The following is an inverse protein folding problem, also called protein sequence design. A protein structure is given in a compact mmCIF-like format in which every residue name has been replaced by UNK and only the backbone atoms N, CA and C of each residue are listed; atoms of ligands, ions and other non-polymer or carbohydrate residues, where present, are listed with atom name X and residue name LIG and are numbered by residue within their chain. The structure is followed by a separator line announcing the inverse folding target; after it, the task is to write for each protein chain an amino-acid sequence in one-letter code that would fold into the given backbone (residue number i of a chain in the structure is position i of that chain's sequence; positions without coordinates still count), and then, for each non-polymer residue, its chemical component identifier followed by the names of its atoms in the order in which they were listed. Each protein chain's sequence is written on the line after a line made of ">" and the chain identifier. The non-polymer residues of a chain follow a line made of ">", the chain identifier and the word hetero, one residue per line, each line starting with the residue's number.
data_IF_568397441699
#
_entry.id   IF_568397441699
#
_cell.length_a   1.000
_cell.length_b   1.000
_cell.length_c   1.000
_cell.angle_alpha   90.00
_cell.angle_beta   90.00
_cell.angle_gamma   90.00
#
_symmetry.space_group_name_H-M   'P 1'
#
loop_
_entity.id
_entity.type
_entity.pdbx_description
1 polymer ?
#
# COMPACT_ATOMS: atom_id res chain seq x y z
N UNK A 1 -16.35 -10.40 7.85
CA UNK A 1 -17.31 -10.79 7.28
C UNK A 1 -18.32 -9.91 7.88
N UNK A 2 -18.19 -10.05 9.28
CA UNK A 2 -19.61 -9.47 9.90
C UNK A 2 -19.64 -7.81 10.22
N UNK A 3 -19.22 -7.37 9.28
CA UNK A 3 -19.40 -5.89 9.00
C UNK A 3 -20.31 -5.59 7.47
N UNK A 4 -19.75 -6.72 6.59
CA UNK A 4 -20.34 -7.03 5.19
C UNK A 4 -21.16 -7.95 5.01
N UNK A 5 -22.14 -8.55 5.40
CA UNK A 5 -22.18 -9.83 5.50
C UNK A 5 -22.74 -10.61 4.21
N UNK A 6 -22.98 -9.68 3.11
CA UNK A 6 -23.42 -9.99 1.94
C UNK A 6 -22.20 -9.66 0.57
N UNK A 7 -20.78 -9.98 1.46
CA UNK A 7 -19.69 -9.10 0.34
C UNK A 7 -19.23 -10.83 -0.64
N UNK A 8 -19.16 -10.65 -1.44
CA UNK A 8 -18.50 -11.70 -2.09
C UNK A 8 -17.02 -11.48 -3.12
N UNK A 9 -15.98 -12.12 -3.01
CA UNK A 9 -14.99 -11.22 -3.12
C UNK A 9 -14.25 -12.25 -4.71
N UNK A 10 -13.79 -12.05 -5.48
CA UNK A 10 -12.86 -12.42 -6.88
C UNK A 10 -11.65 -11.88 -7.13
N UNK A 11 -10.72 -13.00 -7.16
CA UNK A 11 -8.78 -12.44 -7.61
C UNK A 11 -8.60 -12.57 -8.48
N UNK A 12 -7.79 -11.78 -8.88
CA UNK A 12 -7.10 -12.24 -9.91
C UNK A 12 -5.36 -11.49 -9.81
N UNK A 13 -5.09 -12.76 -9.32
CA UNK A 13 -3.14 -12.50 -8.89
C UNK A 13 -2.57 -12.57 -10.56
N UNK A 14 -1.59 -11.56 -10.68
CA UNK A 14 -1.20 -11.55 -12.02
C UNK A 14 0.44 -11.33 -12.23
N UNK A 15 1.14 -12.14 -12.76
CA UNK A 15 2.41 -11.75 -12.98
C UNK A 15 2.88 -11.12 -14.31
N UNK A 16 3.78 -11.63 -15.46
CA UNK A 16 3.76 -10.83 -16.80
C UNK A 16 3.72 -12.05 -18.07
N UNK A 17 3.75 -11.72 -19.29
CA UNK A 17 4.17 -12.68 -20.19
C UNK A 17 5.17 -13.55 -20.34
N UNK A 18 6.15 -12.99 -19.53
CA UNK A 18 7.46 -14.00 -19.26
C UNK A 18 7.51 -14.78 -18.70
N UNK A 19 6.78 -14.70 -17.43
CA UNK A 19 6.29 -15.27 -16.32
C UNK A 19 5.83 -17.02 -16.33
N UNK A 20 5.12 -16.83 -17.56
CA UNK A 20 4.39 -18.12 -18.32
C UNK A 20 5.20 -19.50 -18.37
N UNK A 21 6.52 -19.49 -18.12
CA UNK A 21 7.63 -20.36 -18.45
C UNK A 21 8.04 -20.68 -16.51
N UNK A 22 7.86 -19.39 -15.83
CA UNK A 22 8.61 -19.48 -14.46
C UNK A 22 7.34 -19.61 -13.50
N UNK A 23 6.39 -19.49 -13.45
CA UNK A 23 5.54 -18.97 -12.69
C UNK A 23 4.07 -19.31 -12.81
N UNK A 24 3.37 -18.18 -13.19
CA UNK A 24 2.12 -18.33 -13.79
C UNK A 24 1.59 -16.95 -14.21
N UNK A 25 0.64 -16.64 -15.69
CA UNK A 25 0.83 -15.70 -16.24
C UNK A 25 -0.28 -15.01 -15.64
N UNK A 26 -2.05 -15.55 -14.99
CA UNK A 26 -2.80 -15.19 -14.32
C UNK A 26 -2.88 -16.45 -13.12
N UNK A 27 -3.85 -15.63 -12.22
CA UNK A 27 -4.58 -17.07 -11.20
C UNK A 27 -5.84 -16.79 -11.03
N UNK A 28 -6.60 -17.36 -11.41
CA UNK A 28 -8.19 -16.36 -10.89
C UNK A 28 -9.01 -17.52 -9.70
N UNK A 29 -9.59 -16.75 -8.44
CA UNK A 29 -10.45 -17.04 -7.98
C UNK A 29 -12.02 -16.24 -8.49
N UNK A 30 -12.54 -17.38 -8.66
CA UNK A 30 -14.39 -16.88 -9.47
C UNK A 30 -14.79 -15.96 -7.70
N UNK A 31 -15.75 -15.07 -8.10
CA UNK A 31 -16.72 -14.60 -6.66
C UNK A 31 -16.99 -15.61 -5.85
N UNK A 32 -16.78 -15.51 -4.91
CA UNK A 32 -16.95 -16.09 -3.66
C UNK A 32 -17.37 -15.70 -2.43
N UNK A 33 -18.19 -16.31 -1.92
CA UNK A 33 -18.59 -16.03 -0.23
C UNK A 33 -17.99 -16.67 0.66
N UNK A 34 -17.03 -17.87 0.11
CA UNK A 34 -16.73 -18.84 0.92
C UNK A 34 -15.03 -17.90 1.74
N UNK A 35 -14.91 -17.89 2.94
CA UNK A 35 -13.78 -17.07 3.40
C UNK A 35 -12.49 -17.84 3.41
N UNK A 36 -13.17 -19.11 3.54
CA UNK A 36 -12.00 -19.93 3.59
C UNK A 36 -11.49 -20.36 2.28
N UNK A 37 -12.14 -20.54 1.28
CA UNK A 37 -11.76 -20.34 -0.25
C UNK A 37 -10.46 -19.39 -1.01
N UNK A 38 -11.34 -17.78 -0.17
CA UNK A 38 -10.34 -16.63 -0.56
C UNK A 38 -9.32 -17.13 0.26
N UNK A 39 -8.90 -17.53 1.66
CA UNK A 39 -7.67 -17.39 2.04
C UNK A 39 -6.88 -18.30 1.56
N UNK A 40 -7.35 -19.67 1.61
CA UNK A 40 -6.24 -20.56 0.98
C UNK A 40 -5.84 -20.29 -0.76
N UNK A 41 -6.79 -19.46 -1.35
CA UNK A 41 -6.15 -18.67 -2.71
C UNK A 41 -5.24 -17.62 -2.16
N UNK A 42 -5.01 -17.08 -1.39
CA UNK A 42 -4.12 -15.87 -1.24
C UNK A 42 -2.81 -16.89 -0.28
N UNK A 43 -2.94 -17.57 0.42
CA UNK A 43 -1.85 -18.46 0.96
C UNK A 43 -0.95 -19.38 -0.10
N UNK A 44 -1.62 -19.69 -1.30
CA UNK A 44 -1.08 -20.65 -2.07
C UNK A 44 -0.57 -19.85 -3.71
N UNK A 45 -0.84 -18.56 -3.68
CA UNK A 45 -0.38 -17.58 -4.29
C UNK A 45 1.02 -17.56 -4.20
N UNK A 46 1.91 -17.78 -5.60
CA UNK A 46 3.22 -17.68 -5.46
C UNK A 46 3.99 -16.26 -5.99
N UNK A 47 4.69 -15.32 -5.73
CA UNK A 47 5.34 -14.13 -5.80
C UNK A 47 5.85 -14.44 -7.33
N UNK A 48 5.15 -13.76 -8.40
CA UNK A 48 5.83 -13.58 -9.70
C UNK A 48 7.05 -12.46 -10.14
N UNK A 49 7.54 -12.16 -11.01
CA UNK A 49 9.13 -11.87 -11.19
C UNK A 49 8.87 -10.68 -12.54
N UNK A 50 8.00 -10.62 -13.36
CA UNK A 50 7.93 -9.76 -14.62
C UNK A 50 9.10 -10.25 -15.90
N UNK A 51 9.32 -9.50 -16.49
CA UNK A 51 10.59 -9.31 -17.34
C UNK A 51 10.72 -8.27 -17.96
N UNK A 52 9.63 -7.50 -18.01
CA UNK A 52 9.80 -5.62 -18.15
C UNK A 52 9.21 -5.20 -17.17
N UNK A 53 9.01 -3.60 -17.66
CA UNK A 53 8.53 -2.43 -16.75
C UNK A 53 7.14 -2.45 -16.91
N UNK A 54 6.18 -2.27 -18.22
CA UNK A 54 4.89 -2.73 -18.33
C UNK A 54 4.10 -3.97 -17.52
N UNK A 55 2.83 -4.07 -16.84
CA UNK A 55 2.56 -4.75 -16.56
C UNK A 55 1.39 -5.53 -17.30
N UNK A 56 0.64 -6.78 -17.89
CA UNK A 56 0.20 -7.13 -18.48
C UNK A 56 -1.56 -6.76 -17.96
N UNK A 57 -1.75 -5.48 -17.67
CA UNK A 57 -3.93 -5.17 -17.14
C UNK A 57 -4.73 -5.24 -18.22
N UNK A 58 -3.84 -5.36 -19.66
CA UNK A 58 -4.98 -5.78 -20.59
C UNK A 58 -5.69 -6.69 -20.12
N UNK A 59 -5.14 -7.71 -20.17
CA UNK A 59 -5.15 -9.41 -19.60
C UNK A 59 -6.27 -9.44 -18.83
N UNK A 60 -5.78 -8.69 -17.70
CA UNK A 60 -6.37 -8.91 -15.92
C UNK A 60 -7.91 -8.03 -16.46
N UNK A 61 -7.82 -7.09 -17.10
CA UNK A 61 -9.56 -6.68 -17.89
C UNK A 61 -10.30 -7.73 -18.85
N UNK A 62 -9.10 -8.13 -19.15
CA UNK A 62 -10.33 -9.16 -20.58
C UNK A 62 -11.11 -10.57 -19.62
N UNK A 63 -9.96 -10.73 -18.45
CA UNK A 63 -9.87 -11.61 -17.61
C UNK A 63 -11.10 -11.52 -16.53
N UNK A 64 -11.47 -10.37 -16.22
CA UNK A 64 -11.79 -9.72 -15.57
C UNK A 64 -13.64 -9.71 -15.19
N UNK A 65 -13.75 -9.93 -17.10
CA UNK A 65 -14.87 -10.40 -17.88
C UNK A 65 -15.53 -11.39 -17.76
N UNK A 66 -14.76 -12.87 -17.55
CA UNK A 66 -14.94 -14.01 -17.22
C UNK A 66 -15.61 -14.50 -16.27
N UNK A 67 -15.42 -13.13 -14.99
CA UNK A 67 -16.08 -14.19 -13.26
C UNK A 67 -17.28 -13.66 -13.28
N UNK A 68 -17.57 -14.37 -12.25
CA UNK A 68 -19.45 -14.99 -12.09
C UNK A 68 -20.31 -13.75 -11.44
N UNK A 69 -20.01 -12.10 -12.18
CA UNK A 69 -20.61 -10.85 -11.62
C UNK A 69 -22.52 -11.21 -11.27
N UNK A 70 -22.70 -10.70 -10.37
CA UNK A 70 -24.45 -11.08 -9.92
C UNK A 70 -24.55 -9.70 -10.45
N UNK A 71 -26.00 -9.95 -11.20
CA UNK A 71 -26.58 -8.88 -12.37
C UNK A 71 -27.21 -7.73 -11.35
N UNK A 72 -27.82 -7.83 -9.94
CA UNK A 72 -28.66 -7.81 -8.62
C UNK A 72 -27.58 -6.84 -7.64
N UNK A 73 -26.07 -6.98 -7.66
CA UNK A 73 -24.99 -6.68 -6.91
C UNK A 73 -24.22 -4.86 -7.53
N UNK A 74 -23.99 -4.38 -6.27
CA UNK A 74 -23.48 -3.13 -6.52
C UNK A 74 -21.57 -3.93 -6.84
N UNK A 75 -20.87 -3.47 -7.74
CA UNK A 75 -19.96 -4.11 -8.62
C UNK A 75 -19.09 -3.76 -8.10
N UNK A 76 -17.66 -3.76 -7.61
CA UNK A 76 -16.59 -3.03 -8.01
C UNK A 76 -15.05 -3.98 -8.61
N UNK A 77 -14.56 -3.16 -9.15
CA UNK A 77 -13.11 -3.86 -9.25
C UNK A 77 -11.53 -2.78 -9.02
N UNK A 78 -11.37 -3.76 -8.58
CA UNK A 78 -10.11 -2.66 -7.38
C UNK A 78 -9.07 -3.16 -8.18
N UNK A 79 -8.36 -2.45 -9.15
CA UNK A 79 -6.96 -2.82 -9.83
C UNK A 79 -5.66 -2.14 -9.18
N UNK A 80 -5.02 -3.31 -8.31
CA UNK A 80 -4.02 -3.00 -7.57
C UNK A 80 -2.54 -2.90 -8.24
N UNK A 81 -1.70 -1.85 -8.46
CA UNK A 81 -0.66 -2.24 -9.12
C UNK A 81 0.43 -0.83 -9.10
N UNK A 82 1.55 -0.74 -9.77
CA UNK A 82 2.37 0.40 -9.77
C UNK A 82 2.71 0.73 -11.30
N UNK A 83 2.81 0.43 -12.23
CA UNK A 83 3.31 0.59 -13.66
C UNK A 83 1.87 0.91 -14.34
N UNK A 84 2.15 0.64 -15.99
CA UNK A 84 1.35 0.86 -17.06
C UNK A 84 0.91 -0.62 -17.80
N UNK A 85 0.24 -0.87 -18.54
CA UNK A 85 -0.12 -1.61 -19.13
C UNK A 85 0.53 -1.44 -20.62
N UNK A 86 0.91 -2.91 -20.96
CA UNK A 86 1.47 -3.37 -22.46
C UNK A 86 0.62 -2.33 -23.61
N UNK A 87 1.58 -1.71 -24.48
CA UNK A 87 0.97 -1.66 -25.83
C UNK A 87 0.53 -2.17 -26.61
N UNK A 88 -0.17 -2.41 -27.55
CA UNK A 88 -1.00 -3.29 -28.68
C UNK A 88 0.62 -3.86 -29.03
N UNK A 89 1.56 -3.44 -29.34
CA UNK A 89 2.63 -4.16 -30.59
C UNK A 89 3.38 -5.03 -29.49
N UNK A 90 3.42 -5.34 -27.72
CA UNK A 90 3.98 -6.45 -27.24
C UNK A 90 3.04 -7.29 -26.22
N UNK A 91 1.48 -6.83 -26.11
CA UNK A 91 1.02 -7.82 -26.12
C UNK A 91 0.35 -8.94 -26.95
N UNK A 92 0.83 -10.41 -26.58
CA UNK A 92 0.13 -11.01 -27.97
C UNK A 92 -1.15 -11.18 -28.34
N UNK A 93 -1.94 -10.78 -27.11
CA UNK A 93 -3.73 -10.91 -27.69
C UNK A 93 -4.34 -9.75 -28.60
N UNK A 94 -3.29 -9.02 -28.73
CA UNK A 94 -3.77 -7.48 -28.96
C UNK A 94 -4.60 -6.70 -28.25
N UNK A 95 -4.95 -7.22 -27.25
CA UNK A 95 -5.99 -6.39 -26.62
C UNK A 95 -6.12 -4.63 -25.88
N UNK A 96 -6.60 -3.75 -26.23
CA UNK A 96 -6.73 -2.50 -25.80
C UNK A 96 -7.43 -2.61 -24.48
N UNK A 97 -6.65 -2.23 -24.01
CA UNK A 97 -7.18 -1.93 -22.63
C UNK A 97 -8.35 -1.39 -22.15
N UNK A 98 -8.50 -0.16 -23.07
CA UNK A 98 -9.33 0.50 -22.83
C UNK A 98 -10.92 0.12 -23.39
N UNK A 99 -10.94 -0.64 -24.28
CA UNK A 99 -11.67 -1.52 -25.07
C UNK A 99 -12.45 -2.54 -24.03
N UNK A 100 -11.45 -3.15 -23.11
CA UNK A 100 -12.02 -4.05 -22.10
C UNK A 100 -13.13 -3.61 -21.25
N UNK A 101 -12.50 -2.40 -21.10
CA UNK A 101 -12.58 -1.03 -19.82
C UNK A 101 -14.38 -0.93 -19.98
N UNK A 102 -14.15 -0.29 -21.40
CA UNK A 102 -15.84 -0.06 -22.09
C UNK A 102 -16.53 -1.27 -21.90
N UNK A 103 -16.23 -2.52 -21.95
CA UNK A 103 -17.06 -4.12 -21.49
C UNK A 103 -17.47 -4.10 -20.19
N UNK A 104 -16.11 -4.09 -19.24
CA UNK A 104 -16.85 -4.13 -18.09
C UNK A 104 -17.83 -2.85 -17.68
N UNK A 105 -17.31 -1.43 -17.70
CA UNK A 105 -18.50 -0.29 -17.99
C UNK A 105 -19.91 -0.73 -18.21
N UNK A 106 -19.76 -1.42 -19.27
CA UNK A 106 -21.15 -1.94 -19.44
C UNK A 106 -22.06 -2.82 -19.10
N UNK A 107 -21.12 -3.42 -18.33
CA UNK A 107 -22.11 -4.67 -17.30
C UNK A 107 -22.12 -3.25 -15.56
N UNK A 108 -21.44 -2.25 -15.71
CA UNK A 108 -22.17 -2.06 -14.59
C UNK A 108 -21.41 -2.06 -13.33
N UNK A 109 -19.66 -2.00 -13.56
CA UNK A 109 -18.71 -2.14 -12.94
C UNK A 109 -18.07 -1.04 -12.59
N UNK A 110 -17.88 -0.39 -11.26
CA UNK A 110 -16.93 0.36 -11.12
C UNK A 110 -15.80 0.87 -10.80
N UNK A 111 -14.63 1.00 -10.92
CA UNK A 111 -13.10 0.85 -10.99
C UNK A 111 -12.23 1.31 -10.15
N UNK A 112 -12.02 1.16 -9.29
CA UNK A 112 -10.56 1.66 -8.47
C UNK A 112 -9.35 1.72 -8.72
N UNK A 113 -8.61 2.59 -9.29
CA UNK A 113 -7.20 2.51 -9.73
C UNK A 113 -6.60 2.74 -8.36
N UNK A 114 -5.74 1.99 -7.63
CA UNK A 114 -4.87 1.70 -6.93
C UNK A 114 -3.51 1.53 -6.74
N UNK A 115 -2.84 2.70 -7.16
CA UNK A 115 -1.61 2.57 -7.69
C UNK A 115 -0.61 2.66 -6.18
N UNK A 116 0.12 1.65 -6.17
CA UNK A 116 1.40 1.20 -5.44
C UNK A 116 2.42 2.08 -5.83
N UNK A 117 3.59 2.65 -4.88
CA UNK A 117 4.93 2.65 -5.17
C UNK A 117 4.89 4.64 -5.83
N UNK A 118 3.98 5.44 -6.06
CA UNK A 118 3.44 6.28 -6.28
C UNK A 118 4.49 6.94 -7.93
N UNK A 119 4.72 5.41 -8.63
CA UNK A 119 5.28 5.99 -10.09
C UNK A 119 4.56 6.93 -10.74
N UNK A 120 5.24 7.99 -10.90
CA UNK A 120 4.33 9.14 -12.01
C UNK A 120 3.71 8.78 -13.12
N UNK A 121 5.10 8.25 -13.93
CA UNK A 121 4.59 8.10 -15.39
C UNK A 121 3.07 7.00 -15.01
N UNK A 122 2.98 6.50 -14.49
CA UNK A 122 1.75 5.38 -14.20
C UNK A 122 0.14 5.90 -13.64
N UNK A 123 0.81 7.21 -12.90
CA UNK A 123 -0.58 7.94 -12.60
C UNK A 123 -1.49 8.43 -13.77
N UNK A 124 -1.09 8.74 -14.42
CA UNK A 124 -2.20 8.89 -15.80
C UNK A 124 -3.22 7.71 -16.23
N UNK A 125 -2.83 6.49 -15.92
CA UNK A 125 -3.38 5.19 -16.30
C UNK A 125 -4.30 5.02 -15.35
N UNK A 126 -3.63 4.92 -14.16
CA UNK A 126 -4.74 4.44 -12.76
C UNK A 126 -5.82 5.86 -12.78
N UNK A 127 -5.79 7.57 -13.11
CA UNK A 127 -6.96 8.09 -13.03
C UNK A 127 -7.53 7.74 -14.17
N UNK A 128 -7.23 7.58 -15.17
CA UNK A 128 -8.35 7.17 -16.78
C UNK A 128 -9.26 5.87 -16.10
N UNK A 129 -8.26 4.83 -15.82
CA UNK A 129 -9.20 3.43 -15.47
C UNK A 129 -10.37 4.28 -14.36
N UNK A 130 -9.97 4.75 -12.96
CA UNK A 130 -11.03 5.36 -12.45
C UNK A 130 -12.25 6.04 -12.82
N UNK A 131 -11.92 7.11 -13.75
CA UNK A 131 -12.40 8.13 -13.96
C UNK A 131 -13.63 7.64 -14.79
N UNK A 132 -13.13 6.77 -15.80
CA UNK A 132 -13.79 5.75 -16.95
C UNK A 132 -15.28 5.11 -16.02
N UNK A 133 -15.54 5.00 -15.04
CA UNK A 133 -16.63 4.16 -14.31
C UNK A 133 -17.37 5.01 -12.99
N UNK A 134 -16.66 6.41 -13.24
CA UNK A 134 -16.66 7.54 -11.96
C UNK A 134 -16.27 6.69 -10.79
N UNK A 135 -15.76 5.65 -10.69
CA UNK A 135 -14.73 5.62 -9.39
C UNK A 135 -13.36 6.56 -8.87
N UNK A 136 -12.03 5.77 -8.45
CA UNK A 136 -11.38 6.64 -7.67
C UNK A 136 -9.99 6.38 -7.58
N UNK A 137 -8.92 6.68 -8.32
CA UNK A 137 -7.40 7.08 -8.25
C UNK A 137 -7.29 7.15 -7.11
N UNK A 138 -6.81 6.09 -6.46
CA UNK A 138 -6.04 6.03 -4.55
C UNK A 138 -4.81 5.91 -4.89
N UNK A 139 -3.88 6.18 -4.05
CA UNK A 139 -2.57 5.58 -3.96
C UNK A 139 -2.51 4.51 -2.52
N UNK A 140 -1.40 3.52 -2.46
CA UNK A 140 -1.30 3.04 -1.37
C UNK A 140 -0.17 3.04 -1.33
N UNK A 141 0.22 4.16 -0.18
CA UNK A 141 1.33 4.18 -0.11
C UNK A 141 2.23 3.65 1.79
N UNK A 142 1.12 3.04 2.24
CA UNK A 142 1.11 2.11 3.49
C UNK A 142 0.20 0.71 3.26
N UNK A 143 1.12 -0.18 3.40
CA UNK A 143 0.60 -1.69 3.22
C UNK A 143 -0.20 -2.37 4.28
N UNK A 144 -0.46 -1.01 5.50
CA UNK A 144 -1.10 -1.19 6.50
C UNK A 144 -2.19 -0.54 6.56
N UNK A 145 -3.00 0.04 5.11
CA UNK A 145 -4.22 1.09 5.06
C UNK A 145 -4.97 0.04 3.86
N UNK A 146 -4.52 -1.43 3.52
CA UNK A 146 -5.47 -2.05 2.55
C UNK A 146 -6.59 -2.62 3.11
N UNK A 147 -6.52 -3.13 4.60
CA UNK A 147 -8.04 -3.31 4.66
C UNK A 147 -9.04 -1.89 4.83
N UNK A 148 -8.48 -0.40 5.25
CA UNK A 148 -9.22 0.64 5.27
C UNK A 148 -9.67 0.86 3.79
N UNK A 149 -8.68 0.28 2.86
CA UNK A 149 -9.24 1.02 1.37
C UNK A 149 -10.52 -0.27 1.59
N UNK A 150 -10.85 -1.24 1.22
CA UNK A 150 -11.08 -1.99 0.60
C UNK A 150 -12.12 -2.11 1.41
N UNK A 151 -12.65 -1.68 2.84
CA UNK A 151 -13.77 -1.11 4.11
C UNK A 151 -14.54 0.02 2.98
N UNK A 152 -13.78 0.91 3.03
CA UNK A 152 -13.68 2.27 2.13
C UNK A 152 -14.26 2.01 0.72
N UNK A 153 -14.05 1.55 0.12
CA UNK A 153 -14.44 1.24 -1.50
C UNK A 153 -15.98 0.30 -0.98
N UNK A 154 -16.30 -0.51 0.11
CA UNK A 154 -17.24 -1.47 -0.13
C UNK A 154 -18.74 0.00 0.86
N UNK A 155 -17.88 0.79 1.46
CA UNK A 155 -18.84 1.92 2.56
C UNK A 155 -19.02 2.86 1.08
N UNK A 156 -18.20 3.51 -0.06
CA UNK A 156 -18.49 4.25 -1.08
C UNK A 156 -19.56 3.89 -1.83
N UNK A 157 -19.75 2.09 -1.95
CA UNK A 157 -20.41 2.18 -2.64
C UNK A 157 -22.13 1.53 -1.96
N UNK A 158 -22.46 1.75 -0.76
CA UNK A 158 -23.34 1.84 -0.32
C UNK A 158 -23.81 2.97 0.41
N UNK A 159 -24.07 3.79 -0.17
CA UNK A 159 -24.44 5.61 0.50
C UNK A 159 -23.01 6.05 1.04
N UNK A 160 -22.66 7.17 0.78
CA UNK A 160 -21.51 8.24 1.28
C UNK A 160 -21.79 8.34 3.32
N UNK A 161 -22.75 8.48 3.16
CA UNK A 161 -23.35 8.15 4.94
C UNK A 161 -22.30 6.90 5.92
N UNK A 162 -21.80 5.52 4.79
CA UNK A 162 -21.33 4.72 5.63
C UNK A 162 -19.80 4.72 5.67
N UNK A 163 -18.81 5.72 4.48
CA UNK A 163 -17.62 5.88 4.26
C UNK A 163 -17.32 7.17 5.44
N UNK A 164 -18.49 8.18 5.39
CA UNK A 164 -18.68 9.40 6.73
C UNK A 164 -18.37 8.80 8.11
N UNK A 165 -19.11 7.57 8.11
CA UNK A 165 -19.58 7.26 10.05
C UNK A 165 -18.22 6.37 10.04
N UNK A 166 -17.23 5.21 9.16
CA UNK A 166 -16.23 4.97 9.33
C UNK A 166 -15.22 5.84 9.27
N UNK A 167 -14.66 6.76 8.75
CA UNK A 167 -14.01 8.01 8.42
C UNK A 167 -13.96 8.25 10.21
N UNK A 168 -15.38 8.57 10.95
CA UNK A 168 -15.25 9.15 12.54
C UNK A 168 -14.87 7.91 13.14
N UNK A 169 -15.13 6.36 12.75
CA UNK A 169 -14.59 5.24 13.86
C UNK A 169 -13.07 5.67 13.85
N UNK A 170 -12.76 5.75 12.34
CA UNK A 170 -10.68 5.83 12.67
C UNK A 170 -10.19 6.77 13.40
N UNK A 171 -10.68 8.16 13.02
CA UNK A 171 -10.70 9.12 13.99
C UNK A 171 -10.64 8.71 15.78
N UNK A 172 -11.73 8.48 15.85
CA UNK A 172 -12.20 8.40 17.19
C UNK A 172 -10.85 7.21 18.02
N UNK A 173 -10.79 6.18 16.82
CA UNK A 173 -9.48 5.29 17.61
C UNK A 173 -8.21 5.74 17.65
N UNK A 174 -8.03 7.20 17.07
CA UNK A 174 -6.85 7.74 16.84
C UNK A 174 -6.04 7.13 15.78
N UNK A 175 -6.19 6.55 14.88
CA UNK A 175 -5.88 5.82 13.86
C UNK A 175 -5.74 6.29 12.63
N UNK A 176 -6.28 7.42 12.33
CA UNK A 176 -6.00 8.58 11.19
C UNK A 176 -4.90 9.06 10.56
N UNK A 177 -4.66 8.63 10.03
CA UNK A 177 -2.65 9.22 9.24
C UNK A 177 -3.13 10.42 8.21
N UNK A 178 -2.44 10.83 7.72
CA UNK A 178 -2.74 11.76 6.31
C UNK A 178 -2.92 11.01 5.18
N UNK A 179 -2.33 9.74 5.15
CA UNK A 179 -2.43 8.54 4.11
C UNK A 179 -4.21 8.32 4.26
N UNK A 180 -4.49 7.99 4.83
CA UNK A 180 -5.61 7.40 5.53
C UNK A 180 -6.69 9.04 5.36
N UNK A 181 -6.16 10.15 5.61
CA UNK A 181 -7.40 10.99 5.59
C UNK A 181 -7.31 11.60 4.23
N UNK A 182 -6.58 11.31 3.26
CA UNK A 182 -6.62 11.50 1.59
C UNK A 182 -7.06 10.64 1.11
N UNK A 183 -6.98 9.55 1.65
CA UNK A 183 -7.70 8.42 1.17
C UNK A 183 -9.82 8.95 1.52
N UNK A 184 -9.75 9.23 2.27
CA UNK A 184 -11.25 9.22 2.86
C UNK A 184 -11.74 10.51 1.75
N UNK A 185 -10.98 11.94 2.28
CA UNK A 185 -11.14 12.62 1.16
C UNK A 185 -11.62 12.80 -0.49
N UNK A 186 -10.62 12.20 -1.02
CA UNK A 186 -10.52 11.91 -2.48
C UNK A 186 -11.53 10.70 -2.81
N UNK A 187 -12.39 10.40 -1.89
CA UNK A 187 -13.46 9.18 -2.28
C UNK A 187 -14.45 9.66 -1.91
N UNK A 188 -14.86 10.76 -1.03
CA UNK A 188 -16.47 11.65 -0.54
C UNK A 188 -15.76 13.04 -1.41
N UNK A 189 -14.80 13.61 -2.39
CA UNK A 189 -15.34 14.13 -3.55
C UNK A 189 -14.88 16.05 -2.30
N UNK A 190 -14.03 15.56 -1.38
CA UNK A 190 -13.86 16.49 -0.07
C UNK A 190 -12.60 17.00 -1.42
N UNK A 191 -13.02 18.19 -1.69
CA UNK A 191 -11.43 19.62 -2.17
C UNK A 191 -11.02 20.12 -1.03
N UNK A 192 -10.14 19.54 -0.17
CA UNK A 192 -9.26 20.49 0.03
C UNK A 192 -9.80 20.35 1.77
N UNK A 193 -9.99 19.83 2.58
CA UNK A 193 -10.59 20.15 3.90
C UNK A 193 -9.59 19.07 4.76
N UNK A 194 -8.29 19.66 4.99
CA UNK A 194 -7.28 19.39 5.81
C UNK A 194 -7.26 18.93 7.02
N UNK A 195 -7.62 17.53 7.46
CA UNK A 195 -7.20 16.95 8.51
C UNK A 195 -6.36 17.16 9.59
N UNK A 196 -5.24 17.79 8.69
CA UNK A 196 -3.47 18.32 9.17
C UNK A 196 -3.90 19.29 8.37
N UNK A 197 -2.70 20.17 8.59
CA UNK A 197 -1.93 21.12 8.04
C UNK A 197 -1.01 20.92 7.16
N UNK A 198 -0.98 21.14 6.05
CA UNK A 198 0.20 20.72 4.65
C UNK A 198 1.61 20.49 5.20
N UNK A 199 1.39 19.46 4.53
CA UNK A 199 2.97 18.45 4.90
C UNK A 199 4.34 19.43 4.56
N UNK A 200 5.25 18.80 5.74
CA UNK A 200 6.75 19.81 5.78
C UNK A 200 6.97 19.11 4.36
N UNK A 201 7.87 20.32 3.89
CA UNK A 201 8.37 19.73 2.58
C UNK A 201 9.49 19.44 2.58
N UNK A 202 10.35 18.83 3.51
CA UNK A 202 11.34 18.46 4.03
C UNK A 202 10.44 16.66 4.37
N UNK A 203 9.69 16.03 4.67
CA UNK A 203 9.26 15.14 5.05
C UNK A 203 9.49 14.02 3.68
N UNK A 204 9.72 12.95 3.81
CA UNK A 204 9.86 11.80 2.85
C UNK A 204 8.62 11.76 2.50
N UNK A 205 8.56 10.99 0.49
CA UNK A 205 7.53 11.04 -0.03
C UNK A 205 6.69 9.71 0.31
N UNK A 206 5.16 10.03 0.23
CA UNK A 206 4.73 8.77 0.73
C UNK A 206 4.71 7.71 -0.17
N UNK A 207 5.13 6.82 0.83
CA UNK A 207 5.60 5.48 -0.30
C UNK A 207 7.17 4.80 0.40
N UNK A 208 7.68 5.63 0.41
CA UNK A 208 9.15 5.46 0.63
C UNK A 208 9.16 4.66 1.83
N UNK A 209 8.82 4.53 2.55
CA UNK A 209 9.24 3.69 3.78
C UNK A 209 7.83 2.84 4.28
N UNK A 210 7.44 1.27 4.52
CA UNK A 210 6.55 0.67 5.14
C UNK A 210 6.48 0.68 6.82
N UNK A 211 5.77 1.01 7.67
CA UNK A 211 5.58 0.89 8.69
C UNK A 211 4.98 -0.62 9.22
N UNK A 212 5.72 -1.49 9.42
CA UNK A 212 5.14 -2.50 10.31
C UNK A 212 5.05 -3.05 11.80
N UNK A 213 4.19 -3.17 12.28
CA UNK A 213 3.95 -3.57 13.35
C UNK A 213 4.70 -4.92 13.64
N UNK A 214 5.77 -5.38 14.84
CA UNK A 214 6.19 -6.34 15.46
C UNK A 214 5.55 -6.59 16.40
N UNK A 215 4.74 -8.18 16.15
CA UNK A 215 3.86 -8.46 17.17
C UNK A 215 4.53 -9.25 18.24
N UNK A 216 5.79 -9.62 18.07
CA UNK A 216 6.65 -10.43 19.07
C UNK A 216 8.01 -10.42 19.07
N UNK A 217 9.08 -10.57 19.82
CA UNK A 217 10.14 -10.42 19.55
C UNK A 217 10.81 -11.44 18.47
N UNK A 218 11.52 -11.04 17.87
CA UNK A 218 11.84 -11.76 16.17
C UNK A 218 13.29 -11.16 15.57
N UNK A 219 14.03 -11.83 14.49
CA UNK A 219 15.29 -11.28 14.61
C UNK A 219 14.90 -9.82 13.00
N UNK A 220 15.47 -9.52 12.66
CA UNK A 220 15.13 -8.64 11.45
C UNK A 220 15.06 -9.40 9.87
N UNK A 221 15.66 -10.32 9.83
CA UNK A 221 15.68 -10.97 8.81
C UNK A 221 14.31 -11.78 8.62
N UNK A 222 14.12 -12.54 9.61
CA UNK A 222 13.23 -13.41 10.53
C UNK A 222 11.50 -12.63 9.91
N UNK A 223 11.54 -11.86 10.70
CA UNK A 223 10.29 -10.93 10.52
C UNK A 223 10.28 -10.12 8.70
N UNK A 224 10.69 -9.65 8.29
CA UNK A 224 11.15 -9.35 6.69
C UNK A 224 10.62 -10.44 5.56
N UNK A 225 11.01 -11.47 5.87
CA UNK A 225 10.70 -13.19 5.19
C UNK A 225 9.51 -13.55 5.48
N UNK A 226 9.07 -13.09 6.97
CA UNK A 226 7.29 -13.07 7.24
C UNK A 226 6.75 -12.71 6.87
N UNK A 227 6.86 -11.71 6.69
CA UNK A 227 5.69 -10.45 6.02
C UNK A 227 6.28 -10.52 4.45
N UNK A 228 6.42 -11.35 3.80
CA UNK A 228 7.16 -11.46 2.06
C UNK A 228 8.04 -10.53 1.63
N UNK A 229 8.69 -9.89 2.59
CA UNK A 229 9.29 -8.74 2.00
C UNK A 229 10.82 -9.21 1.17
N UNK A 230 11.64 -8.26 1.09
CA UNK A 230 12.63 -8.82 0.36
C UNK A 230 13.42 -8.48 1.38
N UNK A 231 14.78 -9.11 1.95
CA UNK A 231 15.92 -8.82 2.97
C UNK A 231 16.73 -8.42 2.13
N UNK A 232 17.09 -7.10 2.45
CA UNK A 232 18.50 -6.09 2.23
C UNK A 232 18.72 -5.46 3.10
N UNK A 233 20.61 -5.41 3.37
CA UNK A 233 21.15 -4.71 4.16
C UNK A 233 21.01 -3.23 4.48
N UNK A 234 20.65 -3.11 5.18
CA UNK A 234 20.62 -1.31 5.46
C UNK A 234 19.13 -0.59 5.14
N UNK A 235 18.41 -1.63 4.67
CA UNK A 235 17.02 -1.11 4.31
C UNK A 235 16.10 -0.98 5.64
N UNK A 236 16.48 -1.37 7.09
CA UNK A 236 15.84 -1.95 7.64
C UNK A 236 15.95 -0.85 9.18
N UNK A 237 15.02 -0.60 9.83
CA UNK A 237 14.89 0.15 10.78
C UNK A 237 14.22 0.55 12.26
N UNK A 238 14.45 -0.07 13.33
CA UNK A 238 13.67 -0.53 14.03
C UNK A 238 13.59 0.41 15.51
N UNK A 239 12.75 0.70 15.78
CA UNK A 239 11.87 2.23 16.58
C UNK A 239 12.91 1.87 17.84
N UNK A 240 13.64 2.58 17.77
CA UNK A 240 14.20 3.57 19.15
C UNK A 240 13.75 3.29 20.64
N UNK A 241 13.31 2.05 21.60
CA UNK A 241 13.03 2.57 22.68
C UNK A 241 13.50 2.37 23.96
N UNK A 242 15.22 2.25 23.67
CA UNK A 242 15.79 2.16 24.68
C UNK A 242 16.81 3.10 24.30
N UNK A 243 17.63 3.43 25.85
CA UNK A 243 19.09 4.16 25.96
C UNK A 243 20.07 3.51 25.03
N UNK A 244 20.49 3.78 23.93
CA UNK A 244 21.41 3.14 23.24
C UNK A 244 22.57 4.67 22.47
N UNK A 245 23.89 4.27 22.04
CA UNK A 245 24.92 4.64 21.26
C UNK A 245 24.65 5.12 19.69
N UNK A 246 23.96 5.86 19.13
CA UNK A 246 23.47 5.69 17.76
C UNK A 246 24.80 6.12 17.20
N UNK A 247 25.81 5.13 16.57
CA UNK A 247 26.91 5.70 15.55
C UNK A 247 26.61 6.64 14.40
N UNK A 248 27.44 7.86 14.26
CA UNK A 248 27.29 8.99 13.26
C UNK A 248 26.79 8.63 12.05
N UNK A 249 27.13 7.27 11.64
CA UNK A 249 26.94 7.35 10.29
C UNK A 249 25.78 6.00 9.68
N UNK A 250 24.66 6.19 11.01
CA UNK A 250 23.34 5.29 10.82
C UNK A 250 22.62 6.49 10.43
N UNK A 251 21.89 6.02 9.60
CA UNK A 251 20.44 6.78 9.47
C UNK A 251 19.69 6.88 10.44
N UNK A 252 18.66 7.96 10.75
CA UNK A 252 17.72 8.26 12.04
C UNK A 252 16.61 8.52 11.01
N UNK A 253 15.15 7.63 11.00
CA UNK A 253 14.34 8.60 10.71
C UNK A 253 13.22 8.99 11.57
N UNK A 254 12.23 9.84 11.71
CA UNK A 254 11.44 10.69 12.72
C UNK A 254 10.50 10.33 12.20
N UNK A 255 9.26 10.05 12.63
CA UNK A 255 7.60 9.80 12.40
C UNK A 255 7.25 10.82 13.10
N UNK A 256 6.39 11.60 13.21
CA UNK A 256 5.04 12.30 13.74
C UNK A 256 3.94 11.46 13.82
N UNK A 257 3.92 11.73 15.36
CA UNK A 257 3.24 10.20 16.25
C UNK A 257 1.46 10.79 15.51
N UNK A 258 1.08 11.87 15.26
CA UNK A 258 -0.26 12.25 14.89
C UNK A 258 -0.65 12.27 13.20
N UNK A 259 0.33 12.59 12.28
CA UNK A 259 -0.13 12.88 10.95
C UNK A 259 0.95 11.62 10.32
N UNK A 260 1.74 11.00 11.08
CA UNK A 260 2.18 9.43 10.16
C UNK A 260 3.22 10.04 9.51
N UNK A 261 3.39 11.68 9.34
CA UNK A 261 4.99 12.00 8.19
C UNK A 261 6.11 11.50 8.80
N UNK A 262 7.02 11.04 7.86
CA UNK A 262 8.23 10.39 7.84
C UNK A 262 9.15 11.20 7.40
N UNK A 263 10.73 11.85 8.29
CA UNK A 263 11.52 12.33 7.72
C UNK A 263 12.92 11.96 7.72
N UNK A 264 13.87 12.13 7.36
CA UNK A 264 14.87 11.42 7.31
C UNK A 264 16.28 12.27 7.49
N UNK A 265 17.40 12.19 7.38
CA UNK A 265 18.77 12.57 7.08
C UNK A 265 19.00 13.95 7.89
N UNK A 266 19.03 14.97 7.84
CA UNK A 266 19.57 16.28 8.27
C UNK A 266 17.44 16.70 8.69
N UNK A 267 16.57 16.57 8.23
CA UNK A 267 15.34 17.29 8.81
C UNK A 267 15.50 16.25 10.14
N UNK A 268 15.06 14.71 9.83
CA UNK A 268 14.83 14.17 11.17
C UNK A 268 15.94 14.30 12.38
N UNK A 269 17.45 14.75 11.91
CA UNK A 269 18.62 15.06 13.15
C UNK A 269 18.12 16.65 14.14
N UNK A 270 17.58 17.33 12.72
CA UNK A 270 17.55 19.03 13.54
C UNK A 270 15.79 18.34 14.48
N UNK A 271 14.87 17.56 13.70
CA UNK A 271 13.90 17.76 14.90
C UNK A 271 13.92 16.85 16.13
N UNK A 272 15.25 16.56 16.46
CA UNK A 272 15.76 15.64 17.58
C UNK A 272 16.68 16.84 18.71
N UNK A 273 17.15 17.83 17.80
CA UNK A 273 18.11 18.49 18.14
C UNK A 273 19.62 17.39 18.35
N UNK A 274 19.98 16.90 17.24
CA UNK A 274 20.92 15.93 17.41
C UNK A 274 21.86 16.78 16.66
N UNK A 275 23.49 16.54 16.95
CA UNK A 275 24.66 17.20 15.92
C UNK A 275 24.90 16.17 14.54
N UNK A 276 25.12 16.64 13.78
CA UNK A 276 25.60 16.35 12.31
C UNK A 276 26.40 15.21 12.65
N UNK A 277 26.54 14.19 11.79
CA UNK A 277 27.85 13.48 11.59
C UNK A 277 28.18 13.04 12.52
N UNK A 278 27.53 13.01 14.49
CA UNK A 278 28.19 12.65 15.57
C UNK A 278 27.71 11.85 15.72
N UNK A 279 28.37 10.71 16.69
CA UNK A 279 28.04 9.73 17.35
C UNK A 279 27.14 10.01 18.51
N UNK A 280 26.25 9.72 18.71
CA UNK A 280 24.81 10.81 19.76
C UNK A 280 24.72 9.56 20.90
N UNK A 281 24.60 10.06 21.94
CA UNK A 281 23.63 9.15 22.81
C UNK A 281 22.73 9.87 23.56
N UNK A 282 21.23 9.27 23.11
CA UNK A 282 19.80 9.41 23.28
C UNK A 282 19.43 8.70 24.09
N UNK A 283 18.29 9.76 25.15
CA UNK A 283 17.19 9.15 25.67
C UNK A 283 15.78 9.22 25.29
N UNK A 284 14.84 8.28 25.03
CA UNK A 284 13.97 8.12 24.25
C UNK A 284 12.62 9.06 24.88
N UNK A 285 13.10 9.47 26.15
CA UNK A 285 11.90 10.98 27.07
C UNK A 285 11.98 12.16 26.08
N UNK A 286 12.66 12.46 25.27
CA UNK A 286 12.82 13.82 24.73
C UNK A 286 12.17 13.41 23.73
N UNK A 287 11.31 12.57 22.87
CA UNK A 287 11.23 12.34 22.13
C UNK A 287 9.65 11.82 22.03
N UNK A 288 8.67 12.41 22.84
CA UNK A 288 7.26 12.15 22.78
C UNK A 288 6.48 12.65 21.63
N UNK A 289 6.65 13.60 20.48
CA UNK A 289 6.12 13.79 19.99
C UNK A 289 6.26 12.80 18.32
N UNK A 290 7.68 12.28 18.39
CA UNK A 290 7.91 11.75 17.36
C UNK A 290 8.14 9.94 17.37
N UNK A 291 8.05 9.61 16.61
CA UNK A 291 8.74 7.81 16.85
C UNK A 291 9.93 7.96 15.92
N UNK A 292 10.97 7.44 16.89
CA UNK A 292 12.68 7.57 15.90
C UNK A 292 12.95 5.93 15.92
N UNK A 293 13.10 5.92 14.68
CA UNK A 293 14.17 4.56 13.94
C UNK A 293 15.55 4.67 13.18
N UNK A 294 16.22 3.63 13.76
CA UNK A 294 17.43 3.34 13.77
C UNK A 294 18.19 2.21 12.51
N UNK A 295 18.88 2.76 11.39
CA UNK A 295 19.12 1.66 10.82
C UNK A 295 19.99 0.45 11.58
N UNK A 296 19.53 -0.22 10.95
CA UNK A 296 20.41 -1.87 11.44
C UNK A 296 21.04 -2.11 10.24
N UNK A 297 22.34 -2.47 10.19
CA UNK A 297 23.25 -2.97 9.63
C UNK A 297 23.39 -4.50 9.92
N UNK A 298 22.37 -4.79 10.65
CA UNK A 298 23.05 -6.43 11.12
C UNK A 298 21.61 -7.42 10.79
N UNK A 299 21.60 -8.50 10.12
CA UNK A 299 20.47 -9.08 10.07
C UNK A 299 20.22 -9.81 11.00
N UNK A 300 20.60 -10.06 12.49
CA UNK A 300 20.39 -10.68 13.51
C UNK A 300 20.10 -9.82 14.67
N UNK A 301 19.86 -8.16 14.62
CA UNK A 301 19.21 -7.55 15.05
C UNK A 301 18.06 -8.28 15.81
N UNK A 302 17.31 -8.04 17.22
CA UNK A 302 16.42 -8.22 17.45
C UNK A 302 15.09 -7.03 17.89
N UNK A 303 14.35 -7.47 17.04
CA UNK A 303 12.98 -6.57 17.57
C UNK A 303 12.18 -6.61 18.53
N UNK A 304 11.39 -5.77 19.07
CA UNK A 304 10.99 -6.06 20.48
C UNK A 304 9.61 -6.49 19.91
N UNK A 305 8.90 -6.99 20.17
CA UNK A 305 7.04 -7.24 20.07
C UNK A 305 6.90 -5.82 20.98
N UNK A 306 5.80 -5.24 20.43
CA UNK A 306 4.65 -4.24 20.54
C UNK A 306 5.21 -3.06 20.06
N UNK A 307 6.69 -2.89 18.94
CA UNK A 307 7.03 -2.02 18.69
C UNK A 307 6.77 -2.12 17.41
N UNK A 308 7.41 -0.85 16.28
CA UNK A 308 7.15 -0.71 15.22
C UNK A 308 9.13 -1.07 14.20
N UNK A 309 8.66 -1.64 12.98
CA UNK A 309 9.98 -1.59 11.89
C UNK A 309 9.30 -0.52 10.81
N UNK A 310 10.28 0.00 10.62
CA UNK A 310 10.26 0.74 9.09
C UNK A 310 11.21 -0.25 8.62
N UNK A 311 10.73 -0.36 7.04
CA UNK A 311 11.09 -0.97 5.74
C UNK A 311 11.21 0.13 4.91
N UNK A 312 12.64 0.33 4.00
CA UNK A 312 12.76 1.31 3.31
C UNK A 312 12.36 0.27 1.57
N UNK A 313 11.09 0.98 0.97
CA UNK A 313 11.09 0.29 -0.40
C UNK A 313 11.46 0.67 -1.10
N UNK A 314 12.05 -0.38 -2.22
CA UNK A 314 13.01 0.06 -3.24
C UNK A 314 12.14 0.85 -3.99
N UNK A 315 13.35 2.02 -4.04
CA UNK A 315 13.39 2.95 -5.43
C UNK A 315 13.77 2.29 -6.20
N UNK A 316 13.14 2.11 -6.96
CA UNK A 316 13.30 1.50 -8.27
C UNK A 316 13.63 2.29 -9.80
N UNK A 317 13.78 3.68 -9.29
CA UNK A 317 14.72 4.52 -9.72
C UNK A 317 15.96 4.64 -10.26
N UNK A 318 16.50 3.61 -9.90
CA UNK A 318 18.19 3.77 -10.23
C UNK A 318 18.36 2.23 -10.77
#
# INVERSE_FOLDING_TARGET
>A
MDELPLIKIGIIAYGDYYDAGSTYVSKILNISSDVDEVCDFFQNIEPTGGGDAPEYYELVLHEAQCLSWSKSANKSLVLIGDDIPHALAHNPQKLNWRKELDKLGDAEITFYGVQALNRSPATPFYQEIAEKSGGFHITLDQFSYITDLFLAVCYQQSLNKQLQAYEQEIIQQGQISRGLNILFNTMMKREGVPYYESTDLTAVSPGSFQVLHVHQDICIKAFILENALIFKLGRGFYEFTKIETIQAKKEIISMDRETGDLFEGSSAREMLDLPMDATIWIKPSNLEKYVVFVQSTSANRKLIGKTRFLYEAENWDN
#
